data_IF_258051167295
#
_entry.id   IF_258051167295
#
_cell.length_a   1.000
_cell.length_b   1.000
_cell.length_c   1.000
_cell.angle_alpha   90.00
_cell.angle_beta   90.00
_cell.angle_gamma   90.00
#
_symmetry.space_group_name_H-M   'P 1'
#
loop_
_entity.id
_entity.type
_entity.pdbx_description
1 polymer ?
#
# COMPACT_ATOMS: atom_id res chain seq x y z
N UNK A 1 -3.91 -13.46 31.91
CA UNK A 1 -2.83 -12.51 31.43
C UNK A 1 -2.85 -13.44 29.75
N UNK A 2 -2.74 -14.71 29.35
CA UNK A 2 -2.98 -15.09 28.30
C UNK A 2 -4.02 -14.78 26.89
N UNK A 3 -5.39 -14.38 27.70
CA UNK A 3 -6.29 -14.12 26.42
C UNK A 3 -6.31 -12.33 26.45
N UNK A 4 -5.70 -11.72 27.28
CA UNK A 4 -4.96 -10.36 27.28
C UNK A 4 -4.12 -10.66 25.65
N UNK A 5 -3.22 -11.11 25.86
CA UNK A 5 -1.86 -11.22 25.14
C UNK A 5 -2.83 -12.07 23.90
N UNK A 6 -3.51 -12.72 23.41
CA UNK A 6 -4.25 -13.09 22.38
C UNK A 6 -5.09 -11.96 21.70
N UNK A 7 -5.73 -11.11 22.50
CA UNK A 7 -6.04 -9.93 21.98
C UNK A 7 -5.54 -9.41 21.48
N UNK A 8 -4.33 -8.57 21.86
CA UNK A 8 -3.24 -7.75 22.06
C UNK A 8 -2.76 -8.06 20.13
N UNK A 9 -2.50 -9.85 20.14
CA UNK A 9 -2.12 -10.33 18.96
C UNK A 9 -3.09 -10.22 18.10
N UNK A 10 -3.87 -9.93 18.17
CA UNK A 10 -5.29 -10.06 16.97
C UNK A 10 -5.07 -8.87 16.68
N UNK A 11 -5.42 -7.61 17.44
CA UNK A 11 -5.21 -6.67 17.16
C UNK A 11 -3.69 -6.32 16.05
N UNK A 12 -2.79 -6.55 16.63
CA UNK A 12 -1.71 -6.35 15.81
C UNK A 12 -1.74 -6.87 14.52
N UNK A 13 -2.08 -8.09 13.99
CA UNK A 13 -2.37 -8.48 12.84
C UNK A 13 -3.66 -7.98 12.18
N UNK A 14 -4.43 -7.56 12.89
CA UNK A 14 -5.51 -7.17 12.15
C UNK A 14 -4.72 -5.33 11.90
N UNK A 15 -4.09 -4.58 12.53
CA UNK A 15 -3.15 -3.59 12.33
C UNK A 15 -2.34 -3.46 10.80
N UNK A 16 -1.77 -4.65 11.09
CA UNK A 16 -0.64 -5.12 9.79
C UNK A 16 -1.53 -5.18 9.01
N UNK A 17 -2.36 -5.84 8.31
CA UNK A 17 -3.13 -6.70 7.34
C UNK A 17 -3.14 -5.00 6.59
N UNK A 18 -4.31 -4.38 7.22
CA UNK A 18 -4.93 -3.13 6.86
C UNK A 18 -3.97 -2.14 6.33
N UNK A 19 -2.49 -2.13 6.78
CA UNK A 19 -1.66 -1.37 6.17
C UNK A 19 -1.08 -1.89 5.16
N UNK A 20 -0.88 -3.08 4.82
CA UNK A 20 -0.35 -3.57 3.83
C UNK A 20 -1.24 -3.49 2.77
N UNK A 21 -2.75 -3.57 2.94
CA UNK A 21 -3.70 -3.43 2.12
C UNK A 21 -3.46 -1.80 1.64
N UNK A 22 -3.83 -1.05 2.51
CA UNK A 22 -3.55 0.13 1.74
C UNK A 22 -2.42 0.83 1.33
N UNK A 23 -0.95 0.08 1.60
CA UNK A 23 -0.36 0.90 0.32
C UNK A 23 -0.32 0.22 -0.77
N UNK A 24 -0.39 -1.28 -0.68
CA UNK A 24 -0.73 -1.74 -2.34
C UNK A 24 -1.68 -1.26 -3.04
N UNK A 25 -3.06 -0.96 -2.49
CA UNK A 25 -4.03 0.01 -3.13
C UNK A 25 -3.87 1.11 -3.57
N UNK A 26 -2.98 2.11 -2.57
CA UNK A 26 -2.55 3.58 -3.16
C UNK A 26 -0.93 3.24 -3.91
N UNK A 27 -0.60 2.45 -4.38
CA UNK A 27 0.32 1.89 -4.99
C UNK A 27 -0.03 1.49 -6.75
N UNK A 28 -1.32 0.47 -6.38
CA UNK A 28 -1.97 0.14 -7.93
C UNK A 28 -2.49 1.25 -8.47
N UNK A 29 -3.72 1.99 -7.57
CA UNK A 29 -4.05 3.25 -8.37
C UNK A 29 -3.16 4.59 -8.62
N UNK A 30 -2.56 4.35 -8.46
CA UNK A 30 -1.35 5.35 -8.91
C UNK A 30 -0.48 5.02 -10.19
N UNK A 31 -0.43 3.49 -10.11
CA UNK A 31 0.29 3.19 -11.69
C UNK A 31 -1.00 3.04 -12.50
N UNK A 32 -2.18 2.56 -12.52
CA UNK A 32 -3.27 2.37 -13.07
C UNK A 32 -3.89 4.11 -13.42
N UNK A 33 -4.18 4.88 -12.74
CA UNK A 33 -4.60 5.88 -12.83
C UNK A 33 -3.58 7.65 -12.84
N UNK A 34 -2.65 7.43 -12.22
CA UNK A 34 -1.73 8.50 -11.73
C UNK A 34 -2.63 9.51 -10.93
N UNK A 35 -3.20 8.81 -9.54
CA UNK A 35 -3.95 9.13 -8.48
C UNK A 35 -4.80 8.31 -7.82
N UNK A 36 -5.07 8.12 -6.96
CA UNK A 36 -5.56 7.76 -5.76
C UNK A 36 -7.07 8.95 -5.17
N UNK A 37 -7.90 8.03 -4.86
CA UNK A 37 -9.23 9.23 -4.24
C UNK A 37 -9.11 8.71 -2.65
N UNK A 38 -9.49 9.82 -1.41
CA UNK A 38 -9.91 9.76 -0.55
C UNK A 38 -11.09 10.55 0.15
N UNK A 39 -11.69 9.75 0.42
CA UNK A 39 -13.27 10.49 0.71
C UNK A 39 -13.97 11.24 -0.88
N UNK A 40 -13.31 12.41 -0.87
CA UNK A 40 -13.87 13.07 -1.69
C UNK A 40 -12.89 13.87 -2.85
N UNK A 41 -12.09 13.72 -2.32
CA UNK A 41 -10.80 14.39 -2.52
C UNK A 41 -10.09 13.54 -3.29
N UNK A 42 -9.11 14.06 -4.94
CA UNK A 42 -8.75 13.20 -5.17
C UNK A 42 -7.09 13.58 -5.18
N UNK A 43 -6.22 12.65 -4.76
CA UNK A 43 -4.91 12.96 -5.17
C UNK A 43 -4.00 12.62 -6.09
N UNK A 44 -3.29 13.40 -7.08
CA UNK A 44 -2.41 12.60 -7.85
C UNK A 44 -1.05 12.26 -6.97
N UNK A 45 -0.44 11.37 -8.12
CA UNK A 45 0.48 10.77 -7.65
C UNK A 45 1.63 10.60 -8.98
N UNK A 46 3.22 10.10 -8.72
CA UNK A 46 3.93 9.56 -9.51
C UNK A 46 4.74 8.82 -9.18
N UNK A 47 4.53 7.80 -9.90
CA UNK A 47 5.47 6.35 -9.48
C UNK A 47 7.12 6.60 -9.88
N UNK A 48 8.04 6.83 -8.79
CA UNK A 48 9.35 7.29 -8.72
C UNK A 48 9.86 5.71 -9.13
N UNK A 49 10.24 5.23 -10.45
CA UNK A 49 10.19 3.97 -10.43
C UNK A 49 12.38 4.38 -10.27
N UNK A 50 13.07 3.37 -8.90
CA UNK A 50 14.15 3.39 -8.82
C UNK A 50 14.81 3.43 -9.88
N UNK A 51 15.74 3.51 -10.33
CA UNK A 51 16.99 3.01 -11.65
C UNK A 51 17.18 1.62 -11.87
N UNK A 52 16.42 0.97 -11.26
CA UNK A 52 16.76 -0.96 -11.23
C UNK A 52 15.91 -1.35 -12.07
N UNK A 53 14.91 -0.88 -12.95
CA UNK A 53 14.15 -1.35 -13.77
C UNK A 53 13.99 -0.97 -15.13
N UNK A 54 15.04 0.10 -15.56
CA UNK A 54 15.26 0.40 -17.15
C UNK A 54 16.40 -0.50 -18.03
N UNK A 55 16.98 -1.89 -17.67
CA UNK A 55 17.49 -2.81 -18.40
C UNK A 55 16.17 -3.72 -18.44
N UNK A 56 15.07 -4.01 -18.63
CA UNK A 56 13.99 -4.74 -19.30
C UNK A 56 13.58 -5.03 -20.42
N UNK A 57 13.51 -3.51 -21.55
CA UNK A 57 12.76 -3.24 -22.93
C UNK A 57 13.35 -3.02 -23.82
N UNK A 58 14.75 -3.30 -23.57
CA UNK A 58 15.41 -3.17 -24.82
C UNK A 58 15.95 -4.47 -25.51
N UNK A 59 15.00 -5.47 -25.84
CA UNK A 59 16.10 -6.54 -26.89
C UNK A 59 14.82 -7.01 -27.58
#
# INVERSE_FOLDING_TARGET
MSKLLAVIGLLWVGWFIGWVHAHITVATECRQLGAFFVGKTVFRCTAIESQDQEQASNE
#
